data_IF_859420118860
#
_entry.id   IF_859420118860
#
_cell.length_a   1.000
_cell.length_b   1.000
_cell.length_c   1.000
_cell.angle_alpha   90.00
_cell.angle_beta   90.00
_cell.angle_gamma   90.00
#
_symmetry.space_group_name_H-M   'P 1'
#
loop_
_entity.id
_entity.type
_entity.pdbx_description
1 polymer ?
#
# COMPACT_ATOMS: atom_id res chain seq x y z
N UNK A 1 17.42 12.67 1.01
CA UNK A 1 18.65 12.55 2.22
C UNK A 1 19.92 12.11 1.54
N UNK A 2 21.49 12.43 1.96
CA UNK A 2 22.87 12.62 1.16
C UNK A 2 23.15 10.87 1.37
N UNK A 3 23.61 10.61 0.43
CA UNK A 3 23.65 8.78 0.32
C UNK A 3 25.61 8.90 1.59
N UNK A 4 25.60 9.98 2.16
CA UNK A 4 26.83 9.86 3.01
C UNK A 4 26.43 10.11 4.50
N UNK A 5 25.02 10.08 4.63
CA UNK A 5 24.76 10.75 6.47
C UNK A 5 24.41 9.18 6.38
N UNK A 6 25.42 8.75 7.50
CA UNK A 6 25.01 7.04 7.81
C UNK A 6 24.75 7.31 9.39
N UNK A 7 23.37 7.71 9.97
CA UNK A 7 23.17 7.71 11.12
C UNK A 7 23.65 6.73 12.12
N UNK A 8 23.34 5.37 11.21
CA UNK A 8 23.88 4.11 11.94
C UNK A 8 25.45 3.99 12.28
N UNK A 9 26.35 4.96 12.00
CA UNK A 9 28.10 4.86 12.39
C UNK A 9 27.97 5.76 13.55
N UNK A 10 26.90 6.85 13.77
CA UNK A 10 26.70 7.95 14.63
C UNK A 10 26.48 6.67 16.04
N UNK A 11 25.79 5.66 15.69
CA UNK A 11 25.17 4.73 16.75
C UNK A 11 26.04 3.53 17.19
N UNK A 12 27.71 3.70 16.74
CA UNK A 12 28.32 2.43 16.43
C UNK A 12 28.10 1.04 15.87
N UNK A 13 27.55 1.16 15.11
CA UNK A 13 26.67 0.45 14.22
C UNK A 13 27.75 -0.06 12.98
N UNK A 14 28.82 -0.96 12.75
CA UNK A 14 29.97 -1.40 11.85
C UNK A 14 28.73 -1.62 10.26
N UNK A 15 27.83 -2.36 10.84
CA UNK A 15 26.78 -2.67 9.31
C UNK A 15 25.72 -2.01 9.96
N UNK A 16 25.16 -1.60 8.36
CA UNK A 16 23.27 -1.15 8.62
C UNK A 16 23.10 -2.77 9.00
N UNK A 17 22.34 -3.06 9.67
CA UNK A 17 21.51 -3.73 10.43
C UNK A 17 20.07 -3.75 10.51
N UNK A 18 19.62 -2.71 9.83
CA UNK A 18 18.13 -2.55 9.25
C UNK A 18 18.54 -1.65 7.94
N UNK A 19 17.21 -1.73 6.67
CA UNK A 19 16.63 -1.17 6.55
C UNK A 19 17.01 0.65 6.52
N UNK A 20 17.08 1.22 5.96
CA UNK A 20 16.49 2.89 6.04
C UNK A 20 14.65 2.31 5.72
N UNK A 21 13.80 2.70 7.06
CA UNK A 21 12.04 2.53 6.83
C UNK A 21 12.06 2.09 5.04
N UNK A 22 10.95 1.18 4.73
CA UNK A 22 11.28 1.05 3.41
C UNK A 22 10.26 1.99 2.87
N UNK A 23 10.68 3.17 2.35
CA UNK A 23 9.63 4.01 2.00
C UNK A 23 9.35 3.87 0.95
N UNK A 24 8.38 4.14 0.65
CA UNK A 24 7.47 4.43 -0.83
C UNK A 24 7.09 2.77 -1.15
N UNK A 25 7.34 1.86 0.17
CA UNK A 25 6.37 0.37 -0.16
C UNK A 25 6.05 -0.28 1.04
N UNK A 26 4.53 -0.76 0.90
CA UNK A 26 3.36 -1.35 1.80
C UNK A 26 3.96 -2.46 1.72
N UNK A 27 4.86 -3.29 2.61
CA UNK A 27 4.81 -5.04 2.31
C UNK A 27 3.27 -5.96 2.34
N UNK A 28 3.78 -6.64 1.19
CA UNK A 28 2.56 -7.33 0.77
C UNK A 28 1.90 -8.27 2.18
N UNK A 29 2.75 -8.72 2.84
CA UNK A 29 2.46 -9.77 4.33
C UNK A 29 1.52 -8.46 5.03
N UNK A 30 1.56 -7.14 5.02
CA UNK A 30 0.89 -6.21 5.83
C UNK A 30 -0.12 -6.04 4.93
N UNK A 31 -0.31 -5.46 3.67
CA UNK A 31 -1.40 -5.49 2.78
C UNK A 31 -2.42 -7.07 2.73
N UNK A 32 -1.60 -7.98 3.10
CA UNK A 32 -2.80 -9.57 3.49
C UNK A 32 -3.32 -9.20 5.00
N UNK A 33 -2.55 -8.59 5.69
CA UNK A 33 -3.22 -9.06 7.34
C UNK A 33 -4.14 -7.40 7.21
N UNK A 34 -4.00 -6.58 6.71
CA UNK A 34 -5.14 -5.41 6.30
C UNK A 34 -6.47 -5.84 5.94
N UNK A 35 -6.35 -6.85 4.03
CA UNK A 35 -7.18 -6.93 3.52
C UNK A 35 -8.52 -7.73 4.28
N UNK A 36 -8.41 -8.63 5.39
CA UNK A 36 -9.41 -9.01 5.50
C UNK A 36 -10.53 -7.73 6.56
N UNK A 37 -10.09 -7.13 7.25
CA UNK A 37 -10.26 -5.47 7.77
C UNK A 37 -10.78 -4.40 6.79
N UNK A 38 -10.10 -4.75 5.52
CA UNK A 38 -10.73 -3.85 4.85
C UNK A 38 -12.22 -4.59 3.67
N UNK A 39 -11.55 -5.63 3.80
CA UNK A 39 -13.09 -6.47 3.59
C UNK A 39 -14.62 -6.31 4.30
N UNK A 40 -14.16 -6.34 5.74
CA UNK A 40 -15.15 -6.24 6.69
C UNK A 40 -15.87 -4.68 6.67
N UNK A 41 -15.30 -4.12 6.06
CA UNK A 41 -15.31 -2.66 6.30
C UNK A 41 -15.99 -1.79 5.05
N UNK A 42 -16.61 -2.98 3.44
CA UNK A 42 -17.15 -2.40 2.91
C UNK A 42 -18.01 -3.09 2.33
N UNK A 43 -18.98 -2.84 1.09
CA UNK A 43 -20.37 -3.71 0.85
C UNK A 43 -19.72 -4.08 -0.34
N UNK A 44 -18.72 -3.80 -0.59
CA UNK A 44 -18.44 -4.64 -2.10
C UNK A 44 -16.97 -5.12 -2.33
N UNK A 45 -16.35 -6.15 -1.21
CA UNK A 45 -15.32 -6.69 -1.10
C UNK A 45 -14.80 -7.28 -2.49
N UNK A 46 -15.64 -7.55 -3.39
CA UNK A 46 -15.51 -8.00 -4.68
C UNK A 46 -14.74 -7.17 -5.62
N UNK A 47 -14.90 -5.85 -5.31
CA UNK A 47 -15.11 -5.14 -6.43
C UNK A 47 -14.21 -3.44 -6.26
N UNK A 48 -12.79 -3.80 -6.28
CA UNK A 48 -11.51 -3.04 -5.77
C UNK A 48 -10.54 -2.92 -6.52
N UNK A 49 -10.13 -1.39 -6.44
CA UNK A 49 -9.37 -0.81 -7.98
C UNK A 49 -7.84 -0.67 -7.02
N UNK A 50 -6.88 -1.32 -7.19
CA UNK A 50 -5.89 -0.74 -7.11
C UNK A 50 -4.71 0.35 -8.34
N UNK A 51 -4.33 1.25 -7.67
CA UNK A 51 -4.08 2.24 -8.99
C UNK A 51 -2.26 2.26 -8.44
N UNK A 52 -1.72 2.05 -9.82
CA UNK A 52 -0.29 1.96 -9.87
C UNK A 52 0.40 3.21 -10.89
N UNK A 53 1.39 4.01 -10.07
CA UNK A 53 1.44 5.16 -11.47
C UNK A 53 2.46 4.45 -12.46
N UNK A 54 1.61 5.60 -13.32
CA UNK A 54 2.41 5.46 -14.63
C UNK A 54 4.07 5.62 -14.88
N UNK A 55 4.34 6.15 -13.71
CA UNK A 55 5.99 6.93 -13.72
C UNK A 55 6.65 6.03 -12.92
N UNK A 56 6.44 4.93 -12.02
CA UNK A 56 6.63 4.36 -11.25
C UNK A 56 6.55 2.51 -11.59
N UNK A 57 5.46 1.86 -10.28
CA UNK A 57 4.67 0.38 -10.47
C UNK A 57 4.33 0.35 -11.51
N UNK A 58 3.47 0.99 -12.36
CA UNK A 58 2.73 1.00 -13.68
C UNK A 58 3.46 0.58 -14.90
N UNK A 59 4.71 1.08 -14.81
CA UNK A 59 5.08 0.46 -16.01
C UNK A 59 5.54 -1.06 -16.55
N UNK A 60 5.13 -1.83 -15.23
CA UNK A 60 4.99 -2.92 -15.30
C UNK A 60 3.93 -3.72 -15.66
N UNK A 61 2.79 -2.87 -15.70
CA UNK A 61 1.36 -3.43 -16.37
C UNK A 61 1.48 -3.55 -17.37
N UNK A 62 1.18 -4.48 -18.33
CA UNK A 62 0.19 -4.39 -19.26
C UNK A 62 -1.14 -3.33 -19.50
N UNK A 63 -1.06 -3.01 -20.60
CA UNK A 63 -2.21 -1.20 -20.83
C UNK A 63 -3.78 -2.06 -20.14
N UNK A 64 -4.00 -1.71 -19.25
CA UNK A 64 -4.81 -1.17 -18.72
C UNK A 64 -5.80 0.05 -18.81
N UNK A 65 -6.93 0.32 -17.96
CA UNK A 65 -7.87 1.25 -17.76
C UNK A 65 -6.78 2.34 -16.92
N UNK A 66 -6.89 3.57 -17.67
CA UNK A 66 -5.95 4.69 -16.93
C UNK A 66 -6.98 5.69 -15.94
N UNK A 67 -6.45 6.52 -14.85
CA UNK A 67 -6.98 7.67 -14.42
C UNK A 67 -6.07 7.94 -13.94
N UNK A 68 -6.40 10.16 -14.22
CA UNK A 68 -5.56 11.20 -13.42
C UNK A 68 -5.93 11.53 -12.63
N UNK A 69 -5.62 11.05 -11.55
CA UNK A 69 -5.94 11.63 -9.93
C UNK A 69 -4.92 12.42 -9.30
N UNK A 70 -5.63 13.75 -8.99
CA UNK A 70 -4.35 15.09 -8.74
C UNK A 70 -3.50 15.41 -9.45
N UNK A 71 -2.15 15.02 -9.11
CA UNK A 71 -1.51 15.25 -10.44
C UNK A 71 -0.52 14.24 -11.48
N UNK A 72 -0.95 13.02 -10.96
CA UNK A 72 -0.52 11.91 -11.70
C UNK A 72 -1.36 10.73 -12.23
N UNK A 73 -0.66 10.15 -13.60
CA UNK A 73 -1.94 9.01 -14.25
C UNK A 73 -1.60 8.03 -13.39
N UNK A 74 -2.44 7.08 -13.43
CA UNK A 74 -2.13 5.51 -12.75
C UNK A 74 -2.56 4.88 -14.00
N UNK A 75 -2.11 3.72 -13.50
CA UNK A 75 -2.86 2.36 -14.71
C UNK A 75 -3.25 2.22 -13.26
N UNK A 76 -4.62 1.21 -13.48
CA UNK A 76 -5.52 0.88 -12.90
C UNK A 76 -5.87 -0.76 -13.06
N UNK A 77 -5.82 -1.39 -11.97
CA UNK A 77 -6.29 -2.98 -11.84
C UNK A 77 -7.64 -3.08 -11.05
N UNK A 78 -8.15 -4.02 -11.07
CA UNK A 78 -9.08 -4.57 -10.56
C UNK A 78 -8.86 -5.89 -9.91
N UNK A 79 -9.19 -5.74 -8.62
CA UNK A 79 -8.83 -6.88 -7.48
C UNK A 79 -9.72 -6.97 -6.53
N UNK A 80 -10.10 -8.02 -5.66
CA UNK A 80 -11.03 -7.85 -4.47
C UNK A 80 -10.15 -8.04 -3.06
N UNK A 81 -10.79 -8.08 -2.07
CA UNK A 81 -9.88 -7.95 -0.84
C UNK A 81 -9.49 -9.74 -0.68
N UNK A 82 -10.04 -10.62 -1.07
CA UNK A 82 -9.98 -12.02 -1.15
C UNK A 82 -8.35 -12.11 -1.63
N UNK A 83 -8.04 -11.32 -2.99
CA UNK A 83 -6.97 -11.55 -3.55
C UNK A 83 -5.86 -10.73 -3.01
N UNK A 84 -6.44 -9.52 -2.60
CA UNK A 84 -5.00 -8.69 -1.85
C UNK A 84 -4.59 -9.59 -0.18
N UNK A 85 -5.64 -10.45 0.23
CA UNK A 85 -5.12 -11.14 0.98
C UNK A 85 -4.02 -12.30 0.91
N UNK A 86 -3.41 -12.10 -0.37
CA UNK A 86 -2.91 -13.33 -0.60
C UNK A 86 -1.26 -13.02 -1.17
N UNK A 87 -0.34 -12.96 -0.52
CA UNK A 87 1.08 -12.40 -1.26
C UNK A 87 1.18 -12.97 -2.18
N UNK A 88 1.86 -12.07 -3.03
CA UNK A 88 2.05 -12.03 -4.23
C UNK A 88 0.82 -11.84 -5.60
N UNK A 89 0.15 -11.28 -5.07
CA UNK A 89 -1.57 -11.04 -5.66
C UNK A 89 -1.15 -10.37 -6.73
N UNK A 90 -0.10 -9.64 -6.93
CA UNK A 90 0.16 -8.51 -8.21
C UNK A 90 0.42 -9.50 -9.48
N UNK A 91 0.97 -10.58 -8.90
CA UNK A 91 1.39 -11.58 -10.44
C UNK A 91 -0.60 -11.47 -11.13
N UNK A 92 -1.32 -11.97 -10.70
CA UNK A 92 -2.58 -11.91 -11.27
C UNK A 92 -2.74 -10.66 -12.16
N UNK A 93 -2.42 -9.49 -11.97
CA UNK A 93 -2.25 -8.70 -12.55
C UNK A 93 -1.21 -8.20 -13.69
N UNK A 94 -0.62 -9.58 -13.74
CA UNK A 94 0.79 -8.95 -14.30
C UNK A 94 2.31 -8.41 -14.27
N UNK A 95 2.34 -8.01 -12.82
CA UNK A 95 3.15 -8.11 -12.21
C UNK A 95 4.47 -9.20 -11.99
N UNK A 96 5.72 -8.54 -11.96
CA UNK A 96 6.48 -10.09 -12.43
C UNK A 96 7.05 -10.07 -10.60
N UNK A 97 6.84 -9.22 -10.11
CA UNK A 97 6.80 -8.96 -8.41
C UNK A 97 5.66 -8.31 -7.47
N UNK A 98 5.71 -8.25 -6.79
CA UNK A 98 5.17 -7.32 -6.03
C UNK A 98 5.59 -6.12 -5.55
N UNK A 99 4.76 -5.42 -6.87
CA UNK A 99 4.79 -3.79 -7.14
C UNK A 99 4.48 -2.88 -5.53
N UNK A 100 4.98 -1.76 -5.44
CA UNK A 100 4.34 -1.36 -4.27
C UNK A 100 3.40 -0.18 -5.00
N UNK A 101 1.75 -1.16 -4.62
CA UNK A 101 0.35 -0.08 -5.16
C UNK A 101 0.80 1.38 -4.85
N UNK A 102 0.35 2.39 -5.28
CA UNK A 102 -0.06 3.77 -4.42
C UNK A 102 -1.58 4.45 -4.00
N UNK A 103 -2.24 3.78 -4.54
CA UNK A 103 -3.93 3.78 -3.96
C UNK A 103 -4.65 2.66 -4.22
N UNK A 104 -5.60 2.73 -3.21
CA UNK A 104 -6.46 1.35 -3.48
C UNK A 104 -7.64 1.27 -2.73
N UNK A 105 -8.91 1.65 -3.11
CA UNK A 105 -10.39 1.86 -2.66
C UNK A 105 -11.52 0.78 -3.71
N UNK A 106 -12.40 0.48 -2.81
CA UNK A 106 -13.58 -0.25 -2.89
C UNK A 106 -14.44 0.67 -3.86
N UNK A 107 -15.41 -0.40 -4.55
CA UNK A 107 -16.44 0.83 -6.12
C UNK A 107 -17.55 1.75 -4.75
N UNK A 108 -17.66 0.95 -3.42
CA UNK A 108 -18.50 1.73 -2.85
C UNK A 108 -17.78 2.89 -2.08
N UNK A 109 -16.96 3.28 -2.65
CA UNK A 109 -15.65 4.11 -1.39
C UNK A 109 -15.83 4.06 -0.17
N UNK A 110 -16.31 2.71 0.88
CA UNK A 110 -15.82 3.17 2.08
C UNK A 110 -14.90 3.25 2.94
N UNK A 111 -13.98 3.30 2.09
CA UNK A 111 -12.51 3.17 2.50
C UNK A 111 -11.27 3.51 1.20
N UNK A 112 -10.17 4.23 1.51
CA UNK A 112 -9.25 4.29 0.84
C UNK A 112 -7.87 4.02 1.62
N UNK A 113 -7.06 3.29 0.79
CA UNK A 113 -5.62 2.88 1.56
C UNK A 113 -4.61 4.14 0.27
N UNK A 114 -3.60 4.70 0.91
CA UNK A 114 -2.63 5.30 -0.02
C UNK A 114 -1.19 5.24 1.02
N UNK A 115 -0.55 5.27 -0.44
CA UNK A 115 1.02 5.11 0.04
C UNK A 115 1.44 5.80 -1.03
N UNK A 116 2.84 6.58 -0.71
CA UNK A 116 3.34 7.46 -1.69
C UNK A 116 5.30 7.22 -1.34
N UNK A 117 5.54 7.13 -2.87
CA UNK A 117 6.99 6.71 -2.53
C UNK A 117 8.44 7.80 -1.45
N UNK A 118 7.51 8.90 -0.79
CA UNK A 118 8.46 9.95 -0.34
C UNK A 118 7.92 9.70 1.15
N UNK A 119 6.47 8.39 1.37
CA UNK A 119 5.90 8.03 2.77
C UNK A 119 7.02 6.74 3.56
N UNK A 120 7.37 6.90 4.35
CA UNK A 120 7.61 5.89 5.31
C UNK A 120 6.34 5.41 5.92
N UNK A 121 5.28 5.56 5.13
CA UNK A 121 4.10 5.42 5.96
C UNK A 121 2.87 4.81 5.07
N UNK A 122 1.78 3.94 5.27
CA UNK A 122 0.57 3.98 4.56
C UNK A 122 -0.65 4.64 5.28
N UNK A 123 -1.17 5.60 4.36
CA UNK A 123 -2.26 6.03 5.20
C UNK A 123 -3.67 4.80 4.68
N UNK A 124 -4.21 4.68 5.26
CA UNK A 124 -6.06 4.21 5.35
C UNK A 124 -7.13 5.44 6.40
N UNK A 125 -7.50 5.67 5.39
CA UNK A 125 -9.00 6.17 5.71
C UNK A 125 -10.44 5.86 5.49
N UNK A 126 -11.29 5.94 6.16
CA UNK A 126 -12.37 5.12 6.23
C UNK A 126 -13.72 5.48 7.33
N UNK A 127 -14.13 4.08 7.82
CA UNK A 127 -15.48 4.41 8.74
C UNK A 127 -14.22 4.39 10.31
N UNK A 128 -15.06 5.28 11.26
CA UNK A 128 -14.10 4.72 12.61
C UNK A 128 -14.30 3.42 13.05
N UNK A 129 -15.33 2.83 12.63
CA UNK A 129 -14.84 1.41 13.09
C UNK A 129 -13.43 0.49 12.06
N UNK A 130 -13.33 0.71 11.05
CA UNK A 130 -12.17 0.09 10.58
C UNK A 130 -10.92 0.88 11.21
N UNK A 131 -10.96 2.44 11.78
CA UNK A 131 -9.55 2.68 12.22
C UNK A 131 -9.49 1.82 13.58
N UNK A 132 -10.92 2.12 14.35
CA UNK A 132 -10.28 1.43 15.20
C UNK A 132 -10.13 -0.17 15.61
N UNK A 133 -10.71 -0.90 14.08
CA UNK A 133 -9.99 -2.09 14.04
C UNK A 133 -8.78 -2.41 13.60
N UNK A 134 -7.99 -1.52 13.05
CA UNK A 134 -6.65 -1.63 12.40
C UNK A 134 -5.78 -1.25 13.66
N UNK A 135 -6.41 0.03 14.39
CA UNK A 135 -5.46 0.65 15.70
C UNK A 135 -5.37 -0.93 16.99
N UNK A 136 -6.16 -1.55 16.98
CA UNK A 136 -6.44 -2.64 18.11
C UNK A 136 -5.89 -4.22 17.77
N UNK A 137 -5.27 -3.74 16.35
CA UNK A 137 -4.49 -5.36 15.52
C UNK A 137 -3.06 -5.07 16.18
N UNK A 138 -2.77 -6.27 17.13
CA UNK A 138 -1.27 -5.59 17.34
C UNK A 138 -0.06 -5.94 15.89
N UNK A 139 -0.61 -6.26 15.28
CA UNK A 139 0.07 -7.06 13.64
C UNK A 139 0.57 -5.92 12.94
N UNK A 140 0.17 -4.28 13.26
CA UNK A 140 0.24 -3.19 12.74
C UNK A 140 0.96 -2.32 13.52
N UNK A 141 1.70 -1.35 13.04
CA UNK A 141 2.46 -0.26 13.96
C UNK A 141 1.46 0.94 13.76
N UNK A 142 0.43 0.95 13.67
CA UNK A 142 -0.61 2.33 13.53
C UNK A 142 -0.94 2.88 14.85
N UNK A 143 -1.17 4.75 14.32
CA UNK A 143 -1.78 5.52 14.74
C UNK A 143 -2.54 6.41 14.38
N UNK A 144 -3.54 7.26 14.88
CA UNK A 144 -4.37 8.57 14.68
C UNK A 144 -3.87 9.33 13.92
N UNK A 145 -4.31 9.67 12.60
CA UNK A 145 -4.22 11.31 11.97
C UNK A 145 -5.37 12.35 12.09
N UNK A 146 -5.03 13.18 12.65
CA UNK A 146 -6.20 14.49 12.73
C UNK A 146 -6.34 15.14 11.53
#
# INVERSE_FOLDING_TARGET
MHPLVQWERLLGHDEPRGGTSDVGYLDPQVLAALAPLLGAATTTPDDAVAAYWVGGSGQGLRAGATAFIDRYDYVLAQTSTAELAEPGWGRSIGHRFDEPLQLLWPEDHAWVLATEIDWDSTIVAGSKALVDAILDDDRFEAFPVD
#
